data_IF_731257900258
#
_entry.id   IF_731257900258
#
_cell.length_a   1.000
_cell.length_b   1.000
_cell.length_c   1.000
_cell.angle_alpha   90.00
_cell.angle_beta   90.00
_cell.angle_gamma   90.00
#
_symmetry.space_group_name_H-M   'P 1'
#
loop_
_entity.id
_entity.type
_entity.pdbx_description
1 polymer ?
#
# COMPACT_ATOMS: atom_id res chain seq x y z
N UNK A 1 -12.68 14.61 -20.23
CA UNK A 1 -12.84 13.59 -20.49
C UNK A 1 -14.65 13.66 -19.81
N UNK A 2 -15.40 12.46 -20.23
CA UNK A 2 -16.85 13.15 -20.37
C UNK A 2 -17.09 11.88 -19.10
N UNK A 3 -18.25 11.97 -18.34
CA UNK A 3 -18.55 11.39 -17.00
C UNK A 3 -18.74 9.85 -17.21
N UNK A 4 -19.16 9.56 -18.84
CA UNK A 4 -19.47 8.10 -18.75
C UNK A 4 -18.05 7.29 -19.31
N UNK A 5 -16.85 7.84 -20.15
CA UNK A 5 -15.83 7.57 -20.24
C UNK A 5 -14.91 7.63 -18.71
N UNK A 6 -15.10 8.57 -17.52
CA UNK A 6 -14.45 8.17 -16.59
C UNK A 6 -15.07 7.05 -15.99
N UNK A 7 -16.54 6.74 -15.88
CA UNK A 7 -17.45 5.59 -15.34
C UNK A 7 -16.69 4.33 -16.10
N UNK A 8 -16.65 4.20 -17.17
CA UNK A 8 -15.80 3.03 -18.01
C UNK A 8 -14.40 2.54 -17.44
N UNK A 9 -13.47 3.51 -17.77
CA UNK A 9 -11.96 3.90 -17.20
C UNK A 9 -12.14 2.87 -15.38
N UNK A 10 -13.12 3.50 -14.56
CA UNK A 10 -13.30 3.40 -13.29
C UNK A 10 -13.62 1.30 -13.23
N UNK A 11 -14.44 1.37 -13.87
CA UNK A 11 -15.11 -0.24 -13.47
C UNK A 11 -14.67 -1.25 -14.75
N UNK A 12 -14.09 -0.63 -15.58
CA UNK A 12 -13.97 -1.62 -16.62
C UNK A 12 -12.38 -1.85 -16.83
N UNK A 13 -11.53 -1.15 -16.41
CA UNK A 13 -9.92 -0.97 -16.30
C UNK A 13 -9.48 -0.73 -14.63
N UNK A 14 -9.54 -0.15 -14.12
CA UNK A 14 -8.67 0.97 -12.78
C UNK A 14 -9.10 -0.20 -11.55
N UNK A 15 -10.12 -0.41 -11.42
CA UNK A 15 -11.01 -1.37 -10.64
C UNK A 15 -9.92 -2.41 -10.33
N UNK A 16 -10.83 -3.42 -11.71
CA UNK A 16 -10.67 -4.81 -12.00
C UNK A 16 -9.03 -5.00 -12.25
N UNK A 17 -7.96 -4.06 -12.38
CA UNK A 17 -6.36 -4.02 -12.62
C UNK A 17 -5.72 -4.13 -10.81
N UNK A 18 -6.43 -3.06 -9.81
CA UNK A 18 -6.17 -3.09 -8.63
C UNK A 18 -5.71 -4.39 -8.07
N UNK A 19 -7.59 -4.95 -8.29
CA UNK A 19 -8.19 -6.20 -7.97
C UNK A 19 -6.91 -7.45 -8.20
N UNK A 20 -6.76 -7.51 -9.26
CA UNK A 20 -5.67 -8.57 -9.40
C UNK A 20 -4.01 -8.18 -9.03
N UNK A 21 -3.88 -7.02 -9.27
CA UNK A 21 -2.20 -6.13 -8.47
C UNK A 21 -2.21 -7.05 -6.71
N UNK A 22 -3.20 -6.25 -5.77
CA UNK A 22 -3.37 -6.02 -5.02
C UNK A 22 -3.08 -7.67 -4.05
N UNK A 23 -3.46 -8.92 -4.43
CA UNK A 23 -2.60 -9.93 -4.14
C UNK A 23 -1.27 -10.32 -4.40
N UNK A 24 -0.71 -9.78 -5.73
CA UNK A 24 0.46 -10.08 -5.95
C UNK A 24 1.31 -9.08 -4.74
N UNK A 25 1.29 -8.11 -4.46
CA UNK A 25 1.81 -6.73 -3.44
C UNK A 25 1.71 -7.23 -1.88
N UNK A 26 0.18 -8.06 -1.63
CA UNK A 26 0.04 -8.99 -0.42
C UNK A 26 1.32 -9.57 -0.18
N UNK A 27 1.43 -10.50 -1.30
CA UNK A 27 2.65 -11.59 -1.10
C UNK A 27 3.72 -11.15 -0.85
N UNK A 28 4.42 -10.15 -1.34
CA UNK A 28 5.77 -9.17 -1.55
C UNK A 28 5.95 -9.05 -0.08
N UNK A 29 4.95 -7.92 0.43
CA UNK A 29 5.14 -7.81 2.09
C UNK A 29 4.96 -9.13 2.77
N UNK A 30 3.86 -10.36 2.63
CA UNK A 30 4.34 -11.30 3.34
C UNK A 30 5.35 -12.05 3.73
N UNK A 31 6.53 -12.06 2.38
CA UNK A 31 7.73 -12.42 2.32
C UNK A 31 8.59 -11.89 3.17
N UNK A 32 8.35 -10.85 3.36
CA UNK A 32 9.04 -10.48 4.81
C UNK A 32 9.69 -11.08 5.89
N UNK A 33 10.52 -11.92 6.35
CA UNK A 33 10.43 -12.42 7.29
C UNK A 33 10.14 -11.98 8.72
N UNK A 34 9.50 -12.31 9.33
CA UNK A 34 8.60 -11.70 11.12
C UNK A 34 9.94 -11.55 11.76
N UNK A 35 11.22 -11.75 12.06
CA UNK A 35 11.94 -11.32 12.85
C UNK A 35 13.02 -10.55 12.28
N UNK A 36 12.60 -10.04 10.91
CA UNK A 36 13.29 -9.34 9.56
C UNK A 36 13.09 -7.97 9.42
N UNK A 37 12.12 -7.45 10.49
CA UNK A 37 12.03 -6.18 9.74
C UNK A 37 13.34 -4.89 10.35
N UNK A 38 14.04 -5.16 10.89
CA UNK A 38 15.23 -4.15 10.57
C UNK A 38 16.16 -4.20 9.41
N UNK A 39 16.05 -5.18 9.07
CA UNK A 39 16.93 -5.46 7.78
C UNK A 39 16.89 -4.95 6.56
N UNK A 40 18.00 -4.19 6.58
CA UNK A 40 18.61 -3.47 5.03
C UNK A 40 19.09 -3.89 4.29
N UNK A 41 19.52 -3.85 2.97
CA UNK A 41 20.41 -4.00 1.64
C UNK A 41 21.56 -3.02 1.88
N UNK A 42 21.31 -1.84 2.66
CA UNK A 42 22.51 -0.71 2.46
C UNK A 42 21.80 -0.16 3.55
N UNK A 43 23.30 0.30 4.28
CA UNK A 43 22.65 1.04 5.33
C UNK A 43 21.86 2.13 5.29
N UNK A 44 21.83 3.26 4.15
CA UNK A 44 21.50 4.49 4.20
C UNK A 44 19.88 4.03 3.58
N UNK A 45 19.23 2.83 3.29
CA UNK A 45 17.95 2.23 2.88
C UNK A 45 17.09 2.14 4.28
N UNK A 46 15.67 1.86 3.94
CA UNK A 46 14.78 2.06 5.14
C UNK A 46 14.95 0.97 5.48
N UNK A 47 14.10 0.00 6.68
CA UNK A 47 14.52 -1.16 7.12
C UNK A 47 13.17 -1.43 6.14
N UNK A 48 13.36 -3.04 6.40
CA UNK A 48 12.35 -3.92 5.33
C UNK A 48 10.54 -4.05 6.36
N UNK A 49 10.15 -3.28 7.10
CA UNK A 49 9.33 -3.26 8.01
C UNK A 49 8.74 -1.87 7.64
N UNK A 50 9.34 -0.96 7.44
CA UNK A 50 8.67 0.31 7.26
C UNK A 50 8.92 0.74 5.65
N UNK A 51 9.15 -0.19 4.86
CA UNK A 51 9.10 -0.44 3.74
C UNK A 51 7.84 -1.30 3.30
N UNK A 52 7.49 -1.65 3.96
CA UNK A 52 6.20 -3.07 3.89
C UNK A 52 4.97 -2.50 4.37
N UNK A 53 5.04 -1.49 5.52
CA UNK A 53 3.97 -0.44 5.95
C UNK A 53 4.11 0.62 4.64
N UNK A 54 5.31 1.59 4.15
CA UNK A 54 4.99 2.45 3.35
C UNK A 54 4.05 2.48 2.24
N UNK A 55 4.27 0.90 1.83
CA UNK A 55 3.97 0.65 0.60
C UNK A 55 2.37 0.29 0.55
N UNK A 56 1.75 -0.36 1.82
CA UNK A 56 0.63 -0.62 2.17
C UNK A 56 -0.31 1.12 2.22
N UNK A 57 0.47 1.25 3.41
CA UNK A 57 -0.10 2.84 3.67
C UNK A 57 -0.17 3.89 2.58
N UNK A 58 0.64 3.76 1.47
CA UNK A 58 0.76 5.08 0.21
C UNK A 58 -0.17 4.34 -0.78
N UNK A 59 -0.77 3.22 -0.89
CA UNK A 59 -2.01 2.28 -1.75
C UNK A 59 -3.35 2.94 -0.70
N UNK A 60 -3.71 3.05 0.27
CA UNK A 60 -5.10 3.44 0.77
C UNK A 60 -4.54 4.68 1.15
N UNK A 61 -3.58 5.77 0.95
CA UNK A 61 -3.40 7.71 1.22
C UNK A 61 -4.51 7.87 -0.41
N UNK A 62 -3.51 6.89 -1.42
CA UNK A 62 -3.80 8.03 -2.79
C UNK A 62 -5.50 7.05 -3.42
N UNK A 63 -5.82 5.82 -2.83
CA UNK A 63 -7.19 6.02 -2.99
C UNK A 63 -7.96 6.77 -2.41
N UNK A 64 -7.98 6.81 -1.12
CA UNK A 64 -8.75 7.73 -0.53
C UNK A 64 -8.67 9.23 -0.81
N UNK A 65 -7.50 9.36 -1.44
CA UNK A 65 -7.11 10.96 -1.66
C UNK A 65 -7.93 11.48 -2.82
N UNK A 66 -7.90 10.27 -4.10
CA UNK A 66 -8.53 10.54 -5.06
C UNK A 66 -9.88 10.51 -4.88
N UNK A 67 -10.65 9.90 -3.76
CA UNK A 67 -12.03 9.13 -3.69
C UNK A 67 -12.29 10.91 -3.15
N UNK A 68 -11.82 11.29 -2.05
CA UNK A 68 -12.04 12.61 -0.87
C UNK A 68 -11.76 13.86 -1.85
N UNK A 69 -10.72 13.96 -3.21
CA UNK A 69 -10.29 15.05 -3.75
C UNK A 69 -9.50 16.13 -2.57
N UNK A 70 -9.05 15.20 -1.70
CA UNK A 70 -7.78 16.05 -0.85
C UNK A 70 -6.55 14.80 -0.66
N UNK A 71 -5.23 15.25 -0.77
CA UNK A 71 -4.50 14.53 -0.21
C UNK A 71 -3.85 14.89 1.13
N UNK A 72 -4.18 14.41 2.35
CA UNK A 72 -3.73 14.07 3.99
C UNK A 72 -2.67 12.96 3.79
N UNK A 73 -1.57 13.65 3.80
CA UNK A 73 -0.22 13.43 4.46
C UNK A 73 0.07 12.89 5.77
N UNK A 74 -0.68 12.94 6.79
CA UNK A 74 -0.85 12.56 7.71
C UNK A 74 -0.88 10.78 7.96
N UNK A 75 -0.53 10.21 9.15
CA UNK A 75 -0.86 9.12 9.07
C UNK A 75 0.34 8.02 8.71
N UNK A 76 1.37 8.87 8.20
CA UNK A 76 3.03 7.72 7.71
C UNK A 76 3.72 6.75 9.23
N UNK A 77 2.88 6.85 10.02
CA UNK A 77 3.45 5.60 11.83
C UNK A 77 2.82 4.55 11.20
N UNK A 78 3.01 3.58 11.76
CA UNK A 78 1.77 2.08 11.61
C UNK A 78 1.44 2.69 13.01
N UNK A 79 0.17 2.39 13.52
CA UNK A 79 -0.39 1.63 14.46
C UNK A 79 0.13 1.26 15.32
N UNK A 80 0.17 1.46 16.84
CA UNK A 80 1.14 0.17 17.49
C UNK A 80 0.43 -1.51 17.35
N UNK A 81 -0.86 -1.62 16.70
CA UNK A 81 -1.23 -2.69 16.52
C UNK A 81 -0.77 -3.86 15.15
N UNK A 82 0.00 -2.88 14.58
CA UNK A 82 0.89 -3.38 13.14
C UNK A 82 2.90 -3.07 13.64
N UNK A 83 2.46 -4.67 13.82
CA UNK A 83 4.38 -5.16 14.33
C UNK A 83 5.05 -5.71 13.68
N UNK A 84 4.62 -6.06 12.02
CA UNK A 84 5.48 -6.71 11.23
C UNK A 84 4.98 -6.67 10.08
N UNK A 85 5.18 -7.34 9.16
CA UNK A 85 4.79 -7.82 7.46
C UNK A 85 3.25 -8.71 7.61
N UNK A 86 3.47 -9.08 8.67
CA UNK A 86 1.85 -10.24 8.58
C UNK A 86 0.35 -9.51 9.09
N UNK A 87 0.55 -8.44 10.06
CA UNK A 87 -0.06 -7.16 10.43
C UNK A 87 -0.51 -6.43 9.07
N UNK A 88 0.76 -5.86 8.90
CA UNK A 88 0.54 -5.02 7.27
C UNK A 88 -0.20 -5.92 5.86
N UNK A 89 -0.14 -7.08 5.61
CA UNK A 89 -0.91 -8.00 4.99
C UNK A 89 -2.38 -8.18 5.06
N UNK A 90 -3.31 -7.62 5.92
CA UNK A 90 -3.86 -7.93 6.13
C UNK A 90 -5.12 -7.20 5.72
#
# INVERSE_FOLDING_TARGET
MQPEQATFLLHAVALPWLKVEHPLTRKVIEAVPLDKGDYRPNPNSRPAFELAWHIASAENRFLDGVASGEFNYGGSTPPETVRNSADVAK
#
